data_IF_405448831655
#
_entry.id   IF_405448831655
#
_cell.length_a   1.000
_cell.length_b   1.000
_cell.length_c   1.000
_cell.angle_alpha   90.00
_cell.angle_beta   90.00
_cell.angle_gamma   90.00
#
_symmetry.space_group_name_H-M   'P 1'
#
loop_
_entity.id
_entity.type
_entity.pdbx_description
1 polymer ?
#
# COMPACT_ATOMS: atom_id res chain seq x y z
N UNK A 1 13.97 17.62 45.68
CA UNK A 1 13.01 16.76 45.31
C UNK A 1 13.22 15.46 45.50
N UNK A 2 12.01 14.42 45.96
CA UNK A 2 12.00 13.32 46.16
C UNK A 2 12.80 12.34 44.95
N UNK A 3 13.65 11.12 45.01
CA UNK A 3 14.13 10.24 44.53
C UNK A 3 13.10 9.72 43.77
N UNK A 4 11.67 9.03 43.96
CA UNK A 4 10.38 9.39 43.25
C UNK A 4 10.37 9.86 42.33
N UNK A 5 10.19 11.15 42.54
CA UNK A 5 9.92 12.16 41.94
C UNK A 5 10.39 12.50 40.54
N UNK A 6 11.99 12.41 40.73
CA UNK A 6 13.08 12.33 39.69
C UNK A 6 12.96 10.95 39.27
N UNK A 7 12.68 10.24 39.33
CA UNK A 7 12.51 8.58 38.99
C UNK A 7 11.17 8.85 37.56
N UNK A 8 10.08 9.56 37.98
CA UNK A 8 8.86 9.52 37.20
C UNK A 8 9.01 10.76 36.51
N UNK A 9 9.74 12.08 36.61
CA UNK A 9 9.71 12.70 35.60
C UNK A 9 10.94 11.88 34.41
N UNK A 10 11.69 11.48 34.73
CA UNK A 10 12.79 10.91 33.77
C UNK A 10 11.96 9.65 32.87
N UNK A 11 11.06 9.03 33.52
CA UNK A 11 10.46 7.89 33.08
C UNK A 11 9.34 9.08 31.92
N UNK A 12 8.58 9.81 32.21
CA UNK A 12 8.04 10.09 31.51
C UNK A 12 8.32 11.34 30.24
N UNK A 13 9.54 11.57 30.37
CA UNK A 13 10.61 12.56 29.39
C UNK A 13 11.09 11.27 28.41
N UNK A 14 11.28 10.12 28.43
CA UNK A 14 11.96 9.25 27.83
C UNK A 14 10.84 8.53 27.07
N UNK A 15 9.51 8.62 27.51
CA UNK A 15 8.29 7.67 26.96
C UNK A 15 7.87 8.91 25.80
N UNK A 16 7.86 9.99 26.12
CA UNK A 16 7.52 11.22 25.14
C UNK A 16 8.71 11.83 23.86
N UNK A 17 9.65 10.70 23.87
CA UNK A 17 10.59 10.62 23.00
C UNK A 17 10.37 9.90 21.63
N UNK A 18 9.67 8.99 22.35
CA UNK A 18 9.53 7.00 21.35
C UNK A 18 8.31 6.71 20.98
N UNK A 19 7.64 7.85 20.80
CA UNK A 19 5.91 7.81 20.04
C UNK A 19 6.74 8.58 18.58
N UNK A 20 7.45 8.40 17.72
CA UNK A 20 6.94 8.82 16.67
C UNK A 20 6.18 8.19 15.46
N UNK A 21 5.00 7.88 15.23
CA UNK A 21 4.47 7.40 14.15
C UNK A 21 4.38 8.01 13.35
N UNK A 22 4.91 7.18 12.28
CA UNK A 22 4.70 7.26 10.67
C UNK A 22 3.10 7.12 10.17
N UNK A 23 2.26 8.15 9.31
CA UNK A 23 1.11 8.10 8.71
C UNK A 23 1.12 7.47 7.58
N UNK A 24 0.25 6.91 7.07
CA UNK A 24 0.40 6.39 5.78
C UNK A 24 -0.65 6.17 5.32
N UNK A 25 -1.39 6.56 4.15
CA UNK A 25 -2.81 6.28 3.49
C UNK A 25 -2.40 5.77 2.28
N UNK A 26 -3.37 4.69 1.53
CA UNK A 26 -3.03 3.92 0.30
C UNK A 26 -4.33 4.20 -0.43
N UNK A 27 -4.20 3.52 -1.56
CA UNK A 27 -5.30 3.13 -2.58
C UNK A 27 -4.99 2.18 -3.50
N UNK A 28 -5.55 1.26 -3.65
CA UNK A 28 -5.71 0.41 -4.78
C UNK A 28 -6.39 0.35 -5.93
N UNK A 29 -5.66 0.40 -6.83
CA UNK A 29 -6.84 0.37 -8.54
C UNK A 29 -6.15 -0.92 -9.01
N UNK A 30 -7.21 -1.26 -9.87
CA UNK A 30 -7.40 -2.57 -10.47
C UNK A 30 -7.79 -2.26 -11.93
N UNK A 31 -6.37 -2.14 -13.00
CA UNK A 31 -7.04 -2.40 -14.38
C UNK A 31 -6.96 -4.12 -14.76
N UNK A 32 -8.16 -4.18 -15.17
CA UNK A 32 -8.49 -5.46 -15.69
C UNK A 32 -9.70 -5.43 -16.41
N UNK A 33 -9.31 -5.82 -18.13
CA UNK A 33 -10.38 -5.20 -19.15
C UNK A 33 -11.41 -6.33 -19.28
N UNK A 34 -11.00 -7.51 -18.31
CA UNK A 34 -12.49 -8.69 -18.70
C UNK A 34 -13.39 -8.39 -17.40
N UNK A 35 -13.55 -7.50 -16.44
CA UNK A 35 -14.31 -7.07 -15.27
C UNK A 35 -13.71 -5.97 -14.67
N UNK A 36 -15.44 -5.63 -14.44
CA UNK A 36 -15.28 -4.40 -14.23
C UNK A 36 -15.60 -4.48 -12.16
N UNK A 37 -15.90 -5.54 -11.89
CA UNK A 37 -15.64 -5.86 -10.25
C UNK A 37 -14.54 -6.25 -9.98
N UNK A 38 -14.67 -5.48 -8.53
CA UNK A 38 -12.71 -5.67 -8.00
C UNK A 38 -12.79 -6.85 -7.96
N UNK A 39 -11.89 -7.85 -8.14
CA UNK A 39 -10.77 -8.93 -8.39
C UNK A 39 -10.70 -9.06 -6.68
N UNK A 40 -11.42 -10.27 -5.97
CA UNK A 40 -10.63 -10.94 -4.80
C UNK A 40 -8.91 -10.65 -4.52
N UNK A 41 -8.26 -10.91 -5.56
CA UNK A 41 -6.94 -10.67 -5.74
C UNK A 41 -6.59 -9.45 -5.20
N UNK A 42 -7.16 -8.48 -5.90
CA UNK A 42 -7.00 -7.11 -5.22
C UNK A 42 -7.67 -6.68 -3.96
N UNK A 43 -8.58 -7.52 -3.45
CA UNK A 43 -8.96 -7.26 -2.16
C UNK A 43 -7.78 -7.86 -1.21
N UNK A 44 -7.27 -8.75 -1.15
CA UNK A 44 -6.30 -9.62 -1.03
C UNK A 44 -4.69 -8.76 -1.01
N UNK A 45 -4.54 -8.09 -2.08
CA UNK A 45 -3.01 -6.81 -1.97
C UNK A 45 -4.13 -5.82 -1.45
N UNK A 46 -5.15 -4.98 -0.80
CA UNK A 46 -5.29 -3.99 -0.07
C UNK A 46 -4.76 -4.11 1.39
N UNK A 47 -5.83 -5.72 1.90
CA UNK A 47 -5.75 -6.66 3.13
C UNK A 47 -3.98 -6.80 3.71
N UNK A 48 -3.29 -7.50 2.62
CA UNK A 48 -1.71 -7.40 3.04
C UNK A 48 -0.80 -6.16 2.74
N UNK A 49 -1.22 -5.24 2.45
CA UNK A 49 -0.53 -3.92 2.56
C UNK A 49 -1.13 -3.60 3.85
N UNK A 50 -2.76 -3.26 3.94
CA UNK A 50 -2.77 -2.65 5.48
C UNK A 50 -2.08 -3.29 6.94
N UNK A 51 -2.06 -4.49 6.30
CA UNK A 51 -1.16 -5.45 7.79
C UNK A 51 0.07 -5.19 8.04
N UNK A 52 0.79 -5.24 6.84
CA UNK A 52 2.21 -5.09 6.79
C UNK A 52 1.97 -3.65 7.02
N UNK A 53 1.79 -2.29 6.71
CA UNK A 53 2.60 -1.58 7.15
C UNK A 53 1.69 -1.48 9.05
N UNK A 54 0.45 -1.56 9.44
CA UNK A 54 0.50 -1.36 10.45
C UNK A 54 1.21 -2.31 11.23
N UNK A 55 1.53 -3.51 11.29
CA UNK A 55 2.91 -4.79 11.76
C UNK A 55 3.80 -3.75 11.92
N UNK A 56 4.78 -2.57 10.78
CA UNK A 56 5.59 -1.95 11.00
C UNK A 56 5.22 -0.66 11.87
N UNK A 57 4.06 -1.00 12.55
CA UNK A 57 4.07 0.67 13.10
C UNK A 57 3.42 1.79 12.66
N UNK A 58 3.18 1.80 11.85
CA UNK A 58 2.32 3.16 11.14
C UNK A 58 0.92 3.16 11.11
N UNK A 59 0.54 4.63 11.49
CA UNK A 59 -0.93 4.56 11.21
C UNK A 59 -1.28 4.33 9.91
N UNK A 60 -1.79 3.76 9.58
CA UNK A 60 -2.53 3.15 8.57
C UNK A 60 -4.00 3.52 8.57
N UNK A 61 -3.66 3.84 6.99
CA UNK A 61 -5.89 3.98 6.65
C UNK A 61 -5.56 3.64 5.25
N UNK A 62 -6.75 3.56 4.05
CA UNK A 62 -6.73 3.00 2.88
C UNK A 62 -8.29 4.08 2.53
N UNK A 63 -8.56 4.14 0.98
CA UNK A 63 -9.54 3.87 0.02
C UNK A 63 -10.01 2.55 -0.05
N UNK A 64 -10.78 2.46 -0.26
CA UNK A 64 -11.39 1.50 -1.13
C UNK A 64 -10.87 0.36 -2.31
N UNK A 65 -10.48 -0.22 -2.62
CA UNK A 65 -10.00 -1.07 -4.15
C UNK A 65 -11.16 -0.28 -5.15
N UNK A 66 -10.42 -0.05 -6.14
CA UNK A 66 -11.16 0.54 -7.12
C UNK A 66 -11.08 0.07 -8.56
N UNK A 67 -11.82 -0.64 -9.65
CA UNK A 67 -11.24 -1.47 -11.03
C UNK A 67 -11.96 -0.34 -11.87
N UNK A 68 -10.97 0.17 -13.17
CA UNK A 68 -11.69 0.43 -14.28
C UNK A 68 -10.73 0.03 -15.26
N UNK A 69 -11.24 -0.27 -16.91
CA UNK A 69 -10.65 -0.91 -17.71
C UNK A 69 -9.76 0.31 -18.53
N UNK A 70 -9.85 1.59 -18.07
CA UNK A 70 -9.01 2.56 -19.02
C UNK A 70 -8.84 3.29 -17.57
N UNK A 71 -6.76 3.09 -17.58
CA UNK A 71 -5.79 3.97 -17.32
C UNK A 71 -6.12 5.96 -17.32
N UNK A 72 -7.02 6.31 -18.15
CA UNK A 72 -7.63 7.74 -18.40
C UNK A 72 -8.47 8.17 -17.12
N UNK A 73 -8.31 7.21 -16.54
CA UNK A 73 -8.98 7.85 -15.23
C UNK A 73 -8.22 8.16 -13.84
N UNK A 74 -6.59 7.33 -14.15
CA UNK A 74 -6.07 7.47 -12.95
C UNK A 74 -5.92 8.50 -12.32
N UNK A 75 -5.52 9.27 -12.43
CA UNK A 75 -5.18 10.97 -12.36
C UNK A 75 -6.57 11.73 -12.06
N UNK A 76 -7.67 11.05 -11.81
CA UNK A 76 -8.49 11.91 -11.32
C UNK A 76 -8.53 11.21 -9.83
N UNK A 77 -8.69 9.79 -9.73
CA UNK A 77 -8.67 9.42 -8.68
C UNK A 77 -7.41 9.67 -7.59
N UNK A 78 -6.29 9.12 -8.63
CA UNK A 78 -5.16 9.77 -7.68
C UNK A 78 -5.21 11.01 -6.71
N UNK A 79 -5.73 11.84 -7.70
CA UNK A 79 -5.62 13.52 -7.03
C UNK A 79 -6.19 13.57 -6.17
N UNK A 80 -8.19 12.74 -6.53
CA UNK A 80 -8.88 12.44 -5.11
C UNK A 80 -8.13 11.72 -3.93
N UNK A 81 -7.98 10.97 -3.98
CA UNK A 81 -6.99 10.03 -2.81
C UNK A 81 -6.22 11.13 -2.02
N UNK A 82 -5.12 11.61 -3.11
CA UNK A 82 -3.93 12.48 -2.39
C UNK A 82 -4.78 13.57 -1.43
N UNK A 83 -5.90 14.46 -2.31
CA UNK A 83 -6.06 14.98 -1.43
C UNK A 83 -6.96 14.77 -0.20
N UNK A 84 -7.95 13.72 0.00
CA UNK A 84 -8.12 12.90 1.46
C UNK A 84 -7.01 12.75 2.02
N UNK A 85 -6.34 12.02 1.88
CA UNK A 85 -4.80 11.75 2.69
C UNK A 85 -4.49 13.24 3.01
N UNK A 86 -4.26 14.21 2.33
CA UNK A 86 -4.18 15.66 3.21
C UNK A 86 -4.83 16.20 4.13
N UNK A 87 -6.56 16.01 4.08
CA UNK A 87 -7.50 16.52 4.91
C UNK A 87 -6.99 15.49 5.97
N UNK A 88 -6.49 14.07 5.81
CA UNK A 88 -6.65 13.13 7.23
C UNK A 88 -5.11 13.44 7.81
N UNK A 89 -4.60 14.34 7.57
CA UNK A 89 -2.90 14.87 7.69
C UNK A 89 -2.29 13.86 8.04
N UNK A 90 -2.39 13.12 6.90
CA UNK A 90 -1.66 11.83 6.53
C UNK A 90 -0.05 12.07 5.61
N UNK A 91 0.98 11.92 5.82
CA UNK A 91 2.31 12.09 5.66
C UNK A 91 2.79 11.32 4.04
N UNK A 92 2.38 10.20 3.92
CA UNK A 92 2.88 8.95 3.12
C UNK A 92 1.74 8.81 1.84
N UNK A 93 1.31 9.10 0.99
CA UNK A 93 0.06 8.32 0.18
C UNK A 93 0.92 7.74 -0.92
N UNK A 94 0.09 6.28 -0.79
CA UNK A 94 0.85 5.38 -1.97
C UNK A 94 -0.24 5.19 -2.64
N UNK A 95 -0.16 4.80 -3.91
CA UNK A 95 -0.97 4.82 -5.26
C UNK A 95 -0.28 3.39 -5.51
N UNK A 96 -1.09 2.37 -5.48
CA UNK A 96 -0.83 0.45 -5.97
C UNK A 96 -1.82 0.08 -7.11
N UNK A 97 -1.27 0.43 -8.22
CA UNK A 97 -1.96 -0.22 -9.47
C UNK A 97 -1.64 -1.72 -9.51
N UNK A 98 -2.63 -2.36 -9.53
CA UNK A 98 -2.75 -3.46 -10.33
C UNK A 98 -2.95 -4.20 -11.42
N UNK A 99 -2.34 -4.17 -12.54
CA UNK A 99 -2.59 -4.51 -13.69
C UNK A 99 -2.76 -5.98 -14.42
N UNK A 100 -4.12 -6.60 -14.64
CA UNK A 100 -4.30 -7.87 -14.73
C UNK A 100 -4.32 -8.40 -16.62
N UNK A 101 -3.85 -9.43 -16.76
CA UNK A 101 -4.02 -9.92 -18.06
C UNK A 101 -4.44 -11.40 -17.58
N UNK A 102 -5.66 -11.53 -18.40
CA UNK A 102 -5.95 -13.00 -18.48
C UNK A 102 -6.24 -13.44 -19.72
N UNK A 103 -5.61 -12.99 -20.99
CA UNK A 103 -5.77 -13.14 -22.46
C UNK A 103 -4.84 -14.35 -22.26
N UNK A 104 -4.15 -15.19 -21.79
CA UNK A 104 -3.73 -16.58 -21.78
C UNK A 104 -3.95 -16.97 -20.59
N UNK A 105 -4.94 -16.89 -19.75
CA UNK A 105 -5.44 -17.97 -18.30
C UNK A 105 -6.97 -18.49 -19.09
N UNK A 106 -6.52 -19.82 -18.86
CA UNK A 106 -7.19 -21.19 -18.84
C UNK A 106 -8.62 -20.45 -17.44
N UNK A 107 -8.37 -19.83 -16.99
CA UNK A 107 -9.25 -19.27 -15.64
C UNK A 107 -9.09 -17.91 -15.67
N UNK A 108 -9.67 -17.31 -16.37
CA UNK A 108 -10.11 -15.78 -16.37
C UNK A 108 -10.98 -15.41 -15.29
N UNK A 109 -11.66 -15.85 -15.10
CA UNK A 109 -12.44 -15.50 -13.76
C UNK A 109 -11.93 -15.87 -12.71
N UNK A 110 -10.93 -16.38 -12.30
CA UNK A 110 -10.44 -16.92 -10.98
C UNK A 110 -9.72 -15.94 -10.75
N UNK A 111 -8.96 -16.03 -9.18
CA UNK A 111 -8.43 -14.57 -8.68
C UNK A 111 -7.17 -15.49 -8.43
N UNK A 112 -6.37 -15.19 -9.31
CA UNK A 112 -5.19 -16.00 -9.17
C UNK A 112 -3.77 -15.20 -9.28
N UNK A 113 -3.01 -15.32 -8.48
CA UNK A 113 -1.52 -14.31 -9.25
C UNK A 113 -1.24 -14.32 -10.71
N UNK A 114 -1.42 -16.00 -11.32
CA UNK A 114 -0.94 -15.26 -12.59
C UNK A 114 -2.08 -14.41 -13.49
N UNK A 115 -3.06 -14.34 -13.25
CA UNK A 115 -3.84 -13.12 -13.98
C UNK A 115 -3.27 -12.06 -13.90
N UNK A 116 -2.42 -11.79 -12.77
CA UNK A 116 -1.95 -10.52 -12.21
C UNK A 116 -0.74 -10.16 -13.14
N UNK A 117 -0.59 -9.07 -14.51
CA UNK A 117 0.51 -9.46 -15.39
C UNK A 117 1.46 -8.80 -14.00
N UNK A 118 1.44 -7.41 -13.54
CA UNK A 118 2.59 -6.67 -12.87
C UNK A 118 1.77 -5.61 -11.49
N UNK A 119 2.35 -5.43 -10.02
CA UNK A 119 1.47 -4.19 -9.31
C UNK A 119 2.95 -3.27 -9.90
N UNK A 120 2.26 -2.13 -10.07
CA UNK A 120 2.79 -0.85 -9.74
C UNK A 120 2.39 -0.16 -8.72
N UNK A 121 3.40 1.18 -8.46
CA UNK A 121 3.41 1.71 -7.23
C UNK A 121 3.99 2.89 -7.45
N UNK A 122 3.06 4.07 -6.80
CA UNK A 122 3.54 5.15 -6.67
C UNK A 122 3.59 5.78 -5.19
N UNK A 123 4.54 6.53 -4.85
CA UNK A 123 4.95 6.83 -3.08
C UNK A 123 4.93 8.40 -3.57
N UNK A 124 4.17 9.29 -2.74
CA UNK A 124 3.82 10.40 -2.38
C UNK A 124 3.89 10.87 -1.48
N UNK A 125 4.82 12.09 -1.26
CA UNK A 125 5.02 13.19 0.38
C UNK A 125 3.77 13.88 0.28
N UNK A 126 2.70 14.03 1.14
CA UNK A 126 1.88 14.95 1.28
C UNK A 126 1.99 16.18 1.28
N UNK A 127 3.44 16.67 2.03
CA UNK A 127 3.48 17.67 2.97
C UNK A 127 4.18 18.75 1.66
N UNK A 128 5.18 17.81 0.88
CA UNK A 128 6.19 18.46 0.06
C UNK A 128 4.75 18.61 -1.21
N UNK A 129 3.83 18.03 -1.43
CA UNK A 129 3.11 17.85 -2.83
C UNK A 129 3.91 17.30 -4.24
N UNK A 130 5.06 16.28 -3.44
CA UNK A 130 5.90 15.54 -4.31
C UNK A 130 5.30 13.96 -4.72
N UNK A 131 5.87 13.18 -5.92
CA UNK A 131 6.23 11.65 -5.69
C UNK A 131 8.21 11.79 -5.36
N UNK A 132 8.01 11.35 -4.43
CA UNK A 132 8.98 10.86 -4.21
C UNK A 132 9.75 9.65 -4.50
N UNK A 133 8.68 8.48 -4.53
CA UNK A 133 9.43 7.08 -5.25
C UNK A 133 8.46 6.31 -6.12
N UNK A 134 8.46 5.17 -7.01
CA UNK A 134 7.17 4.48 -7.24
C UNK A 134 8.39 3.41 -8.04
N UNK A 135 7.60 2.48 -8.60
CA UNK A 135 8.44 0.97 -8.80
C UNK A 135 7.28 0.05 -9.26
N UNK A 136 7.69 -0.91 -9.78
CA UNK A 136 6.93 -1.80 -11.05
C UNK A 136 7.17 -3.65 -10.39
N UNK A 137 6.53 -4.40 -9.96
CA UNK A 137 6.60 -5.27 -9.78
C UNK A 137 6.32 -6.57 -10.86
N UNK A 138 6.61 -7.19 -11.48
CA UNK A 138 5.99 -8.26 -12.43
C UNK A 138 5.88 -9.45 -11.80
N UNK A 139 4.76 -10.15 -11.78
CA UNK A 139 4.04 -11.53 -11.04
C UNK A 139 4.61 -12.56 -11.74
N UNK A 140 4.81 -12.72 -13.09
CA UNK A 140 5.24 -13.62 -13.79
C UNK A 140 6.98 -14.63 -12.95
N UNK A 141 7.30 -13.90 -12.11
CA UNK A 141 8.50 -14.27 -11.21
C UNK A 141 8.20 -15.23 -9.62
N UNK A 142 6.76 -15.26 -9.50
CA UNK A 142 6.16 -15.28 -8.46
C UNK A 142 6.20 -17.12 -7.87
N UNK A 143 6.84 -17.61 -7.18
CA UNK A 143 6.46 -18.96 -7.12
C UNK A 143 5.83 -19.20 -5.76
N UNK A 144 4.94 -19.63 -5.80
CA UNK A 144 3.82 -20.00 -5.26
C UNK A 144 3.55 -21.40 -4.98
N UNK A 145 3.00 -22.30 -3.62
CA UNK A 145 2.53 -23.37 -4.01
C UNK A 145 0.65 -23.00 -3.89
N UNK A 146 0.22 -21.87 -3.77
CA UNK A 146 -1.64 -21.80 -3.78
C UNK A 146 -1.10 -20.15 -4.55
N UNK A 147 -2.65 -19.91 -5.41
CA UNK A 147 -2.93 -18.65 -5.59
C UNK A 147 -2.66 -17.46 -4.57
N UNK A 148 -3.59 -17.97 -3.14
CA UNK A 148 -3.35 -16.97 -2.27
C UNK A 148 -2.22 -16.92 -1.59
N UNK A 149 -1.15 -17.95 -1.51
CA UNK A 149 0.20 -17.54 -0.91
C UNK A 149 1.22 -16.89 -2.18
N UNK A 150 0.48 -16.50 -3.50
CA UNK A 150 1.10 -16.41 -4.49
C UNK A 150 0.92 -14.53 -4.45
N UNK A 151 -0.38 -14.08 -4.30
CA UNK A 151 -0.69 -13.15 -4.03
C UNK A 151 -0.05 -12.40 -3.21
N UNK A 152 -0.36 -13.00 -1.72
CA UNK A 152 0.21 -12.48 -0.37
C UNK A 152 1.71 -12.05 -0.63
N UNK A 153 2.57 -13.03 -1.00
CA UNK A 153 4.21 -12.64 -1.54
C UNK A 153 4.23 -11.94 -2.56
N UNK A 154 3.14 -11.53 -3.51
CA UNK A 154 3.58 -10.37 -4.41
C UNK A 154 3.30 -9.44 -3.33
N UNK A 155 2.56 -8.90 -2.60
CA UNK A 155 1.55 -7.72 -1.92
C UNK A 155 2.78 -7.44 -1.05
N UNK A 156 3.44 -8.64 0.01
CA UNK A 156 4.39 -8.58 0.95
C UNK A 156 5.91 -7.40 -0.17
N UNK A 157 6.18 -7.96 -0.73
CA UNK A 157 7.20 -7.67 -2.10
C UNK A 157 6.57 -6.31 -2.17
N UNK A 158 5.71 -6.09 -2.96
CA UNK A 158 5.37 -4.49 -2.83
C UNK A 158 5.75 -4.01 -1.68
N UNK A 159 5.12 -4.30 -0.56
CA UNK A 159 5.03 -3.38 0.64
C UNK A 159 6.57 -2.74 1.06
N UNK A 160 6.89 -4.52 0.90
CA UNK A 160 8.16 -4.31 1.34
C UNK A 160 9.35 -3.05 0.57
N UNK A 161 8.98 -2.91 -0.98
CA UNK A 161 9.77 -2.11 -1.44
C UNK A 161 9.47 -0.50 -1.05
N UNK A 162 7.99 -0.59 -0.86
CA UNK A 162 7.62 0.35 -0.50
C UNK A 162 8.23 1.31 0.99
N UNK A 163 8.16 0.29 1.87
CA UNK A 163 8.41 0.61 3.19
C UNK A 163 10.23 0.98 3.13
N UNK A 164 11.02 0.39 2.75
CA UNK A 164 12.34 0.48 1.80
C UNK A 164 12.18 1.93 1.78
N UNK A 165 11.85 2.58 0.71
CA UNK A 165 11.83 4.07 0.22
C UNK A 165 11.08 4.71 1.30
N UNK A 166 10.16 4.49 2.08
CA UNK A 166 9.74 5.66 3.37
C UNK A 166 10.88 5.67 4.39
N UNK A 167 11.48 4.75 4.48
CA UNK A 167 12.54 4.62 5.30
C UNK A 167 13.70 5.20 4.89
N UNK A 168 14.25 5.74 3.71
CA UNK A 168 14.84 6.33 2.42
C UNK A 168 14.67 7.72 2.63
N UNK A 169 13.52 8.42 3.20
CA UNK A 169 13.15 9.93 3.12
C UNK A 169 12.88 9.86 4.71
N UNK A 170 13.41 9.43 5.98
CA UNK A 170 13.52 9.83 7.35
C UNK A 170 14.63 10.39 7.51
#
# INVERSE_FOLDING_TARGET
MSVKRMALTVIFAVVSVLVYSESVAFQVIQHDKSSDDVRLSSLMIEETILDYFFNQGFIVTNSPAISFNDSAKDGYYEKKAVAEAREGGIRYFILITADYDVSASARSEANVVDNIDFISWKLTDIRRDERVAGGKIDASGIKAKNMQTGVYKLSQKVASEIHSEIGRQL
#
